data_IF_699463187609
#
_entry.id   IF_699463187609
#
_cell.length_a   1.000
_cell.length_b   1.000
_cell.length_c   1.000
_cell.angle_alpha   90.00
_cell.angle_beta   90.00
_cell.angle_gamma   90.00
#
_symmetry.space_group_name_H-M   'P 1'
#
loop_
_entity.id
_entity.type
_entity.pdbx_description
1 polymer ?
#
# COMPACT_ATOMS: atom_id res chain seq x y z
N UNK A 1 -44.51 13.42 24.53
CA UNK A 1 -43.06 13.28 24.81
C UNK A 1 -42.43 14.58 25.29
N UNK A 2 -42.93 13.86 26.93
CA UNK A 2 -42.07 14.44 28.01
C UNK A 2 -41.02 13.64 28.42
N UNK A 3 -40.31 12.58 28.10
CA UNK A 3 -39.78 12.02 29.26
C UNK A 3 -38.27 12.19 28.94
N UNK A 4 -37.89 13.27 28.34
CA UNK A 4 -36.56 13.31 27.31
C UNK A 4 -35.58 14.40 28.75
N UNK A 5 -36.83 15.39 29.03
CA UNK A 5 -36.20 16.59 29.82
C UNK A 5 -35.76 15.83 31.54
N UNK A 6 -37.01 15.04 31.93
CA UNK A 6 -36.86 14.71 33.05
C UNK A 6 -35.52 13.56 33.13
N UNK A 7 -35.51 13.33 32.44
CA UNK A 7 -34.23 11.99 32.32
C UNK A 7 -33.02 12.13 32.24
N UNK A 8 -32.74 13.55 31.01
CA UNK A 8 -31.39 14.28 31.11
C UNK A 8 -31.18 15.00 32.39
N UNK A 9 -32.12 15.67 33.23
CA UNK A 9 -32.02 16.40 34.49
C UNK A 9 -31.85 15.58 35.35
N UNK A 10 -31.77 14.26 35.49
CA UNK A 10 -31.81 12.87 36.48
C UNK A 10 -30.36 12.84 35.89
N UNK A 11 -30.00 12.79 34.76
CA UNK A 11 -28.45 12.35 34.39
C UNK A 11 -27.42 12.92 34.23
N UNK A 12 -27.80 14.63 34.58
CA UNK A 12 -26.94 15.84 34.92
C UNK A 12 -27.09 16.32 36.06
N UNK A 13 -27.97 15.30 37.24
CA UNK A 13 -27.68 15.51 38.69
C UNK A 13 -26.80 14.35 38.89
N UNK A 14 -26.78 13.44 38.39
CA UNK A 14 -25.92 12.27 38.97
C UNK A 14 -24.90 12.35 38.11
N UNK A 15 -24.12 13.00 37.46
CA UNK A 15 -22.99 13.90 36.51
C UNK A 15 -22.02 14.31 38.05
N UNK A 16 -23.24 15.45 38.52
CA UNK A 16 -22.50 16.21 39.24
C UNK A 16 -22.59 16.06 40.90
N UNK A 17 -23.17 14.61 41.11
CA UNK A 17 -23.14 14.02 42.26
C UNK A 17 -21.72 13.50 42.68
N UNK A 18 -20.58 13.38 41.88
CA UNK A 18 -19.66 13.47 42.55
C UNK A 18 -18.56 14.90 43.00
N UNK A 19 -19.25 15.72 42.56
CA UNK A 19 -18.75 17.33 42.65
C UNK A 19 -19.50 17.53 44.22
N UNK A 20 -20.73 17.65 44.86
CA UNK A 20 -21.02 17.68 45.55
C UNK A 20 -20.62 17.57 47.11
N UNK A 21 -20.20 18.35 47.87
CA UNK A 21 -19.23 18.28 49.12
C UNK A 21 -20.55 17.91 50.10
N UNK A 22 -20.62 16.72 50.99
CA UNK A 22 -22.22 16.27 51.56
C UNK A 22 -22.24 16.96 52.66
N UNK A 23 -21.33 18.14 53.06
CA UNK A 23 -21.19 19.06 54.00
C UNK A 23 -22.21 20.22 53.94
N UNK A 24 -22.54 20.69 52.85
CA UNK A 24 -22.69 21.69 52.12
C UNK A 24 -23.90 22.04 51.18
N UNK A 25 -25.08 22.70 51.66
CA UNK A 25 -26.20 22.66 50.51
C UNK A 25 -25.55 23.06 49.08
N UNK A 26 -26.52 22.27 48.25
CA UNK A 26 -26.47 22.52 46.15
C UNK A 26 -26.87 24.15 46.67
N UNK A 27 -25.95 25.01 45.69
CA UNK A 27 -26.42 25.81 44.98
C UNK A 27 -27.13 25.95 43.48
N UNK A 28 -28.18 26.19 43.26
CA UNK A 28 -28.79 26.41 42.17
C UNK A 28 -28.65 27.85 41.51
N UNK A 29 -28.07 27.95 40.37
CA UNK A 29 -27.30 29.17 40.05
C UNK A 29 -28.25 29.16 38.81
N UNK A 30 -28.52 30.51 38.31
CA UNK A 30 -29.33 31.49 37.59
C UNK A 30 -28.95 31.34 36.29
N UNK A 31 -29.69 31.67 35.32
CA UNK A 31 -29.00 31.57 33.86
C UNK A 31 -28.23 32.33 33.50
N UNK A 32 -28.05 33.57 34.05
CA UNK A 32 -27.40 34.62 33.74
C UNK A 32 -25.94 34.61 34.89
N UNK A 33 -25.72 33.99 36.01
CA UNK A 33 -24.69 33.94 36.48
C UNK A 33 -23.98 32.64 36.22
N UNK A 34 -24.97 31.46 35.56
CA UNK A 34 -23.93 30.85 34.60
C UNK A 34 -23.15 30.72 33.30
N UNK A 35 -23.57 31.96 32.67
CA UNK A 35 -23.48 32.87 31.50
C UNK A 35 -21.95 33.39 31.97
N UNK A 36 -22.10 33.99 33.23
CA UNK A 36 -21.31 35.16 33.23
C UNK A 36 -19.71 33.78 33.93
N UNK A 37 -20.19 33.05 34.80
CA UNK A 37 -19.07 32.12 35.39
C UNK A 37 -18.48 31.05 33.22
N UNK A 38 -19.31 30.88 32.77
CA UNK A 38 -18.88 30.31 31.17
C UNK A 38 -18.11 31.17 30.57
N UNK A 39 -18.29 32.26 30.94
CA UNK A 39 -17.56 33.56 30.23
C UNK A 39 -16.12 33.77 30.43
N UNK A 40 -16.09 33.58 32.04
CA UNK A 40 -15.30 33.60 33.02
C UNK A 40 -14.13 32.22 32.34
N UNK A 41 -14.91 31.09 32.53
CA UNK A 41 -14.19 30.05 32.42
C UNK A 41 -13.21 29.81 31.09
N UNK A 42 -13.81 30.17 30.01
CA UNK A 42 -13.71 30.36 28.29
C UNK A 42 -12.26 31.65 28.36
N UNK A 43 -12.35 32.41 29.40
CA UNK A 43 -11.53 33.40 29.13
C UNK A 43 -10.20 33.19 29.96
N UNK A 44 -10.29 32.36 30.64
CA UNK A 44 -9.45 31.20 31.69
C UNK A 44 -8.92 30.03 30.93
N UNK A 45 -9.11 29.42 29.79
CA UNK A 45 -8.55 28.73 29.01
C UNK A 45 -7.36 29.55 27.87
N UNK A 46 -6.32 29.29 28.48
CA UNK A 46 -5.11 29.77 27.77
C UNK A 46 -5.39 29.56 26.30
N UNK A 47 -5.35 30.57 25.50
CA UNK A 47 -5.88 30.66 23.92
C UNK A 47 -4.15 29.66 23.43
N UNK A 48 -4.88 29.10 22.91
CA UNK A 48 -4.02 28.39 21.51
C UNK A 48 -2.62 28.90 21.02
N UNK A 49 -1.93 29.42 21.64
CA UNK A 49 -0.43 29.81 21.14
C UNK A 49 0.14 29.08 22.27
N UNK A 50 -0.07 28.58 23.13
CA UNK A 50 0.79 27.41 23.89
C UNK A 50 1.16 25.89 23.64
N UNK A 51 -0.11 25.89 22.70
CA UNK A 51 -0.51 24.39 22.16
C UNK A 51 0.56 24.71 20.60
N UNK A 52 0.52 25.75 20.19
CA UNK A 52 1.82 25.91 18.84
C UNK A 52 2.89 25.68 19.59
N UNK A 53 2.94 26.32 20.46
CA UNK A 53 4.66 26.19 20.64
C UNK A 53 5.17 24.90 20.99
N UNK A 54 4.37 24.24 22.07
CA UNK A 54 4.42 22.57 21.99
C UNK A 54 3.89 21.59 20.77
N UNK A 55 3.32 22.28 19.83
CA UNK A 55 3.00 21.09 18.64
C UNK A 55 4.97 21.81 17.60
N UNK A 56 5.46 22.80 17.92
CA UNK A 56 6.91 23.07 17.19
C UNK A 56 7.66 22.15 18.12
N UNK A 57 7.77 21.90 19.10
CA UNK A 57 8.78 21.33 19.79
C UNK A 57 8.52 20.02 19.71
N UNK A 58 7.49 19.58 19.73
CA UNK A 58 7.24 17.66 18.69
C UNK A 58 7.34 17.99 17.02
N UNK A 59 7.35 18.77 16.81
CA UNK A 59 7.83 18.47 15.24
C UNK A 59 9.75 18.32 15.22
N UNK A 60 10.26 19.44 15.97
CA UNK A 60 11.52 19.48 16.30
C UNK A 60 12.23 17.83 16.63
N UNK A 61 11.22 17.37 17.56
CA UNK A 61 11.39 16.16 17.65
C UNK A 61 11.48 15.12 16.75
N UNK A 62 10.92 14.93 15.91
CA UNK A 62 10.54 14.44 14.78
C UNK A 62 11.20 15.26 13.82
N UNK A 63 12.55 16.05 13.77
CA UNK A 63 13.34 16.78 12.69
C UNK A 63 12.67 17.32 11.73
N UNK A 64 11.83 17.72 12.04
CA UNK A 64 10.92 18.77 11.03
C UNK A 64 11.11 20.16 11.59
N UNK A 65 11.41 21.23 10.61
CA UNK A 65 12.52 22.44 11.25
C UNK A 65 10.90 23.26 10.59
N UNK A 66 9.71 23.28 11.58
CA UNK A 66 8.47 23.98 11.56
C UNK A 66 8.71 25.58 11.17
N UNK A 67 9.88 26.18 11.54
CA UNK A 67 9.76 27.61 11.03
C UNK A 67 9.70 27.94 9.85
N UNK A 68 11.10 27.01 9.51
CA UNK A 68 12.00 27.61 7.72
C UNK A 68 10.53 26.57 6.83
N UNK A 69 10.01 25.67 7.28
CA UNK A 69 8.25 25.23 6.42
C UNK A 69 7.49 26.50 6.18
N UNK A 70 7.17 27.23 7.36
CA UNK A 70 6.21 28.21 7.58
C UNK A 70 6.62 29.08 6.69
N UNK A 71 7.83 29.73 7.41
CA UNK A 71 8.24 30.57 6.13
C UNK A 71 8.38 30.86 4.18
N UNK A 72 8.56 29.22 3.80
CA UNK A 72 8.84 28.68 2.87
C UNK A 72 7.07 28.68 2.16
N UNK A 73 6.22 28.54 3.18
CA UNK A 73 4.86 27.92 2.80
C UNK A 73 4.22 29.81 2.75
N UNK A 74 4.83 30.48 3.28
CA UNK A 74 4.19 32.37 3.42
C UNK A 74 4.85 32.70 1.97
N UNK A 75 6.40 32.32 1.48
CA UNK A 75 6.98 33.06 0.16
C UNK A 75 6.28 32.10 -1.04
N UNK A 76 5.39 31.21 -0.64
CA UNK A 76 4.67 30.28 -1.58
C UNK A 76 4.12 30.98 -2.92
N UNK A 77 4.42 31.64 -3.50
CA UNK A 77 3.06 32.14 -4.64
C UNK A 77 2.31 31.28 -5.26
N UNK A 78 1.37 30.91 -4.79
CA UNK A 78 -0.18 30.14 -4.99
C UNK A 78 -0.32 30.78 -6.64
N UNK A 79 -0.56 31.88 -6.46
CA UNK A 79 -0.77 32.58 -8.41
C UNK A 79 0.10 31.90 -9.10
N UNK A 80 1.10 32.03 -8.98
CA UNK A 80 2.13 31.89 -10.42
C UNK A 80 2.45 30.31 -10.33
N UNK A 81 2.25 29.48 -9.32
CA UNK A 81 2.59 28.13 -9.96
C UNK A 81 1.10 27.07 -10.08
N UNK A 82 0.22 27.45 -10.27
CA UNK A 82 -1.48 27.23 -11.11
C UNK A 82 -1.77 27.88 -11.92
N UNK A 83 -0.94 29.27 -12.67
CA UNK A 83 -1.58 29.78 -13.55
C UNK A 83 -0.94 29.13 -14.78
N UNK A 84 -1.85 28.44 -15.89
CA UNK A 84 -0.96 27.97 -17.06
C UNK A 84 -0.31 28.81 -17.87
N UNK A 85 0.84 28.19 -18.57
CA UNK A 85 1.83 29.40 -18.59
C UNK A 85 1.33 29.83 -20.15
N UNK A 86 -0.05 29.22 -20.77
CA UNK A 86 -0.27 29.82 -21.64
C UNK A 86 -1.89 29.91 -21.60
N UNK A 87 -2.47 30.70 -21.02
CA UNK A 87 -4.23 31.23 -21.08
C UNK A 87 -4.60 30.34 -22.77
N UNK A 88 -5.39 29.31 -22.40
CA UNK A 88 -6.36 28.90 -23.35
C UNK A 88 -7.30 30.08 -23.12
N UNK A 89 -8.08 30.37 -24.13
CA UNK A 89 -9.20 30.81 -24.46
C UNK A 89 -10.17 29.64 -24.90
N UNK A 90 -11.41 30.20 -24.44
CA UNK A 90 -12.56 28.94 -24.15
C UNK A 90 -12.57 28.40 -25.96
N UNK A 91 -12.13 29.26 -26.64
CA UNK A 91 -12.69 29.05 -27.91
C UNK A 91 -11.57 28.65 -29.42
N UNK A 92 -10.11 28.26 -28.64
CA UNK A 92 -8.95 28.05 -29.53
C UNK A 92 -9.05 26.70 -29.49
N UNK A 93 -9.77 26.20 -30.59
CA UNK A 93 -9.35 24.23 -30.44
C UNK A 93 -8.11 23.93 -31.12
N UNK A 94 -7.73 24.76 -32.15
CA UNK A 94 -6.12 24.66 -32.70
C UNK A 94 -5.30 24.59 -31.03
N UNK A 95 -5.33 25.15 -30.28
CA UNK A 95 -4.59 25.84 -28.74
C UNK A 95 -4.91 24.87 -28.05
N UNK A 96 -5.93 23.78 -28.04
CA UNK A 96 -6.39 23.05 -27.44
C UNK A 96 -6.02 21.46 -27.77
N UNK A 97 -5.73 21.34 -28.80
CA UNK A 97 -5.16 20.29 -29.72
C UNK A 97 -3.99 20.46 -29.63
N UNK A 98 -3.31 21.41 -30.05
CA UNK A 98 -1.97 21.53 -29.85
C UNK A 98 -1.02 21.26 -28.05
N UNK A 99 -2.17 21.97 -27.14
CA UNK A 99 -1.82 21.58 -25.43
C UNK A 99 -1.89 20.11 -25.15
N UNK A 100 -2.78 19.59 -25.79
CA UNK A 100 -3.44 18.15 -25.84
C UNK A 100 -2.22 17.11 -25.79
N UNK A 101 -1.41 17.13 -27.36
CA UNK A 101 -0.31 16.84 -27.90
C UNK A 101 0.55 17.05 -27.23
N UNK A 102 1.45 18.31 -26.43
CA UNK A 102 2.32 18.40 -26.01
C UNK A 102 2.20 17.69 -24.45
N UNK A 103 1.02 17.58 -23.54
CA UNK A 103 0.34 16.96 -22.77
C UNK A 103 0.92 15.21 -22.73
N UNK A 104 0.57 14.81 -23.63
CA UNK A 104 0.39 13.71 -24.59
C UNK A 104 1.66 12.88 -23.88
N UNK A 105 2.75 14.12 -25.08
CA UNK A 105 4.14 13.65 -24.77
C UNK A 105 4.80 13.84 -23.66
N UNK A 106 4.63 14.65 -23.06
CA UNK A 106 5.18 15.18 -21.48
C UNK A 106 4.35 13.19 -20.60
N UNK A 107 3.55 13.16 -21.24
CA UNK A 107 2.87 11.88 -19.89
C UNK A 107 3.39 10.88 -20.29
N UNK A 108 3.81 10.72 -21.82
CA UNK A 108 4.52 9.17 -22.48
C UNK A 108 6.09 9.32 -21.78
N UNK A 109 6.57 10.15 -21.81
CA UNK A 109 8.19 10.38 -21.38
C UNK A 109 7.90 9.82 -19.94
N UNK A 110 7.09 10.85 -18.88
CA UNK A 110 7.00 10.36 -17.71
C UNK A 110 6.87 8.69 -17.43
N UNK A 111 6.14 8.16 -18.49
CA UNK A 111 5.16 6.85 -18.17
C UNK A 111 7.01 6.14 -18.22
N UNK A 112 7.25 6.22 -19.69
CA UNK A 112 8.99 5.63 -19.94
C UNK A 112 9.86 5.76 -18.67
N UNK A 113 10.07 6.65 -18.26
CA UNK A 113 10.85 7.49 -16.98
C UNK A 113 10.37 6.18 -15.77
N UNK A 114 9.21 6.04 -15.24
CA UNK A 114 8.62 5.50 -14.18
C UNK A 114 8.97 4.32 -14.73
N UNK A 115 8.38 3.55 -15.67
CA UNK A 115 8.79 2.15 -15.94
C UNK A 115 10.37 1.38 -16.00
N UNK A 116 10.99 2.24 -16.40
CA UNK A 116 12.60 2.33 -16.50
C UNK A 116 13.02 2.21 -14.95
N UNK A 117 12.14 3.07 -14.24
CA UNK A 117 12.29 2.86 -12.74
C UNK A 117 12.49 1.82 -11.78
N UNK A 118 11.39 1.47 -12.63
CA UNK A 118 10.51 0.61 -11.67
C UNK A 118 11.57 -1.09 -12.21
N UNK A 119 11.58 -1.32 -13.42
CA UNK A 119 12.04 -2.22 -14.04
C UNK A 119 13.81 -2.25 -13.28
N UNK A 120 14.23 -1.17 -13.24
CA UNK A 120 15.92 -0.86 -13.03
C UNK A 120 16.00 -1.61 -11.68
N UNK A 121 15.07 -1.31 -10.03
CA UNK A 121 14.87 -2.05 -9.26
C UNK A 121 14.76 -3.12 -9.13
N UNK A 122 13.27 -3.66 -10.02
CA UNK A 122 13.24 -5.02 -9.87
C UNK A 122 14.44 -5.80 -10.00
N UNK A 123 15.20 -5.25 -11.21
CA UNK A 123 16.52 -6.22 -11.72
C UNK A 123 17.56 -6.00 -11.03
N UNK A 124 17.68 -5.04 -9.77
CA UNK A 124 18.61 -5.08 -8.91
C UNK A 124 18.51 -5.79 -7.99
N UNK A 125 17.14 -6.10 -7.39
CA UNK A 125 16.73 -7.03 -6.37
C UNK A 125 17.04 -8.28 -6.88
N UNK A 126 16.75 -8.71 -8.00
CA UNK A 126 16.69 -9.73 -8.56
C UNK A 126 18.18 -10.15 -8.66
N UNK A 127 19.35 -9.64 -9.40
CA UNK A 127 20.40 -9.84 -8.86
C UNK A 127 20.95 -10.14 -7.72
N UNK A 128 20.78 -8.92 -7.30
CA UNK A 128 21.25 -8.77 -5.29
C UNK A 128 20.80 -10.31 -4.77
N UNK A 129 19.56 -10.85 -4.65
CA UNK A 129 19.03 -11.90 -4.67
C UNK A 129 19.93 -13.25 -5.35
N UNK A 130 20.24 -13.31 -6.33
CA UNK A 130 21.08 -14.42 -7.19
C UNK A 130 22.72 -14.44 -6.78
N UNK A 131 23.04 -13.11 -6.47
CA UNK A 131 24.05 -13.25 -5.91
C UNK A 131 24.47 -13.74 -4.70
N UNK A 132 23.21 -13.32 -3.30
CA UNK A 132 23.43 -13.93 -2.14
C UNK A 132 23.55 -15.10 -2.40
N UNK A 133 22.44 -16.05 -3.11
CA UNK A 133 21.98 -17.44 -3.17
C UNK A 133 23.07 -17.61 -3.62
N UNK A 134 24.11 -16.90 -4.76
CA UNK A 134 25.51 -17.54 -5.06
C UNK A 134 26.69 -18.08 -4.14
N UNK A 135 26.57 -16.69 -2.92
CA UNK A 135 27.88 -16.61 -1.91
C UNK A 135 26.85 -17.62 -0.47
N UNK A 136 26.02 -17.75 -0.81
CA UNK A 136 25.39 -18.77 0.56
C UNK A 136 25.80 -20.44 -0.06
N UNK A 137 25.61 -20.19 -1.12
CA UNK A 137 26.07 -21.77 -1.81
C UNK A 137 27.47 -21.87 -1.51
N UNK A 138 28.51 -20.97 -1.76
CA UNK A 138 29.86 -21.22 -1.87
C UNK A 138 30.35 -20.82 -0.34
N UNK A 139 29.75 -20.34 0.37
CA UNK A 139 30.26 -20.65 1.94
C UNK A 139 29.60 -22.31 2.53
N UNK A 140 28.35 -22.22 2.45
CA UNK A 140 28.14 -23.88 2.49
C UNK A 140 28.85 -24.60 2.19
N UNK A 141 29.88 -24.77 0.47
CA UNK A 141 30.38 -25.83 0.01
C UNK A 141 31.78 -25.90 0.62
N UNK A 142 32.31 -24.59 0.95
CA UNK A 142 33.50 -24.58 2.27
C UNK A 142 33.45 -24.94 3.23
N UNK A 143 32.39 -24.32 4.06
CA UNK A 143 31.86 -25.26 5.11
C UNK A 143 31.38 -26.84 5.57
N UNK A 144 30.78 -26.88 4.40
CA UNK A 144 30.53 -28.40 3.98
C UNK A 144 31.53 -28.91 3.62
N UNK A 145 32.20 -28.50 3.01
CA UNK A 145 33.54 -29.67 2.74
C UNK A 145 34.61 -30.13 3.57
N UNK A 146 34.02 -29.47 5.22
CA UNK A 146 34.91 -29.90 6.60
C UNK A 146 34.19 -30.73 6.90
N UNK A 147 32.74 -30.87 6.39
CA UNK A 147 32.12 -31.60 7.29
C UNK A 147 31.99 -33.23 6.42
N UNK A 148 32.59 -33.38 5.68
CA UNK A 148 32.28 -34.84 4.39
C UNK A 148 32.82 -36.07 5.45
N UNK A 149 33.54 -36.08 6.72
CA UNK A 149 33.73 -37.65 7.17
C UNK A 149 32.30 -38.26 7.77
N UNK A 150 31.80 -37.21 7.74
CA UNK A 150 29.94 -38.01 7.52
C UNK A 150 29.43 -38.41 6.79
N UNK A 151 29.65 -38.97 5.91
CA UNK A 151 28.61 -39.72 4.40
C UNK A 151 27.39 -40.20 4.52
N UNK A 152 26.96 -40.43 6.42
CA UNK A 152 25.37 -41.05 6.77
C UNK A 152 24.29 -40.42 6.67
N UNK A 153 24.60 -38.69 7.10
CA UNK A 153 23.95 -37.95 7.19
C UNK A 153 22.99 -37.07 6.04
N UNK A 154 23.91 -36.86 4.83
CA UNK A 154 23.24 -36.83 3.70
C UNK A 154 22.58 -37.74 2.91
N UNK A 155 22.73 -39.10 3.08
CA UNK A 155 22.68 -40.44 2.76
C UNK A 155 20.76 -40.46 3.29
N UNK A 156 20.28 -40.28 4.48
CA UNK A 156 19.88 -40.07 5.57
C UNK A 156 18.58 -39.00 4.97
N UNK A 157 18.97 -37.78 5.20
CA UNK A 157 18.66 -36.87 4.70
C UNK A 157 17.72 -36.57 2.85
N UNK A 158 18.90 -37.54 1.98
CA UNK A 158 18.51 -37.77 0.78
C UNK A 158 16.91 -38.85 0.51
N UNK A 159 17.11 -39.60 1.66
CA UNK A 159 15.82 -40.80 1.81
C UNK A 159 14.81 -40.28 2.47
N UNK A 160 14.63 -39.11 3.16
CA UNK A 160 13.41 -38.45 3.68
C UNK A 160 13.05 -37.42 2.23
N UNK A 161 13.86 -36.91 1.70
CA UNK A 161 13.86 -36.13 0.26
C UNK A 161 13.44 -36.61 -0.80
N UNK A 162 12.78 -37.81 -0.69
CA UNK A 162 11.87 -38.68 -2.06
C UNK A 162 10.58 -38.73 -1.84
N UNK A 163 10.30 -38.13 -0.55
CA UNK A 163 8.70 -37.71 -0.93
C UNK A 163 8.02 -36.17 -0.99
N UNK A 164 7.83 -35.87 -2.73
CA UNK A 164 7.78 -34.49 -2.94
C UNK A 164 8.60 -34.17 -4.04
N UNK A 165 8.65 -34.55 -5.24
CA UNK A 165 9.58 -33.99 -6.21
C UNK A 165 8.04 -33.34 -6.97
N UNK A 166 7.88 -32.11 -6.32
CA UNK A 166 7.09 -30.57 -6.26
C UNK A 166 7.53 -29.20 -6.21
N UNK A 167 8.80 -28.83 -6.69
CA UNK A 167 8.71 -27.25 -6.25
C UNK A 167 10.01 -27.21 -7.70
N UNK A 168 9.51 -27.25 -8.74
CA UNK A 168 10.00 -26.84 -10.22
C UNK A 168 8.62 -26.09 -10.63
N UNK A 169 8.38 -24.90 -10.86
CA UNK A 169 7.80 -24.39 -11.71
C UNK A 169 6.06 -24.34 -11.36
N UNK A 170 5.06 -23.87 -10.59
CA UNK A 170 4.00 -22.84 -11.21
C UNK A 170 3.42 -21.68 -10.07
N UNK A 171 3.40 -20.65 -10.43
CA UNK A 171 2.84 -19.43 -10.07
C UNK A 171 1.21 -20.01 -10.55
N UNK A 172 0.62 -21.43 -10.34
CA UNK A 172 -0.88 -21.94 -11.13
C UNK A 172 -1.38 -22.58 -9.62
N UNK A 173 -2.55 -22.86 -9.75
CA UNK A 173 -3.12 -23.38 -8.86
C UNK A 173 -2.56 -25.32 -9.29
N UNK A 174 -2.52 -26.24 -8.10
CA UNK A 174 -2.17 -27.38 -7.94
C UNK A 174 -2.72 -28.24 -9.25
N UNK A 175 -2.88 -28.45 -10.05
CA UNK A 175 -2.80 -29.41 -11.22
C UNK A 175 -3.60 -30.75 -10.58
N UNK A 176 -4.50 -30.93 -10.63
CA UNK A 176 -5.47 -32.10 -10.57
C UNK A 176 -4.95 -33.26 -11.51
N UNK A 177 -4.59 -34.83 -10.70
CA UNK A 177 -4.53 -35.74 -11.76
C UNK A 177 -5.34 -35.43 -12.90
N UNK A 178 -7.00 -35.16 -12.77
CA UNK A 178 -7.64 -35.03 -14.01
C UNK A 178 -7.20 -34.09 -14.27
N UNK A 179 -6.64 -32.84 -14.42
CA UNK A 179 -6.61 -31.79 -15.21
C UNK A 179 -5.31 -32.30 -16.13
N UNK A 180 -4.15 -33.02 -15.36
CA UNK A 180 -2.99 -33.46 -16.14
C UNK A 180 -3.44 -34.57 -17.20
N UNK A 181 -4.26 -35.38 -17.10
CA UNK A 181 -4.49 -36.21 -18.01
C UNK A 181 -5.39 -36.01 -19.25
N UNK A 182 -6.57 -34.53 -18.57
CA UNK A 182 -7.29 -33.80 -20.09
C UNK A 182 -5.92 -32.93 -20.82
N UNK A 183 -4.78 -32.27 -20.07
CA UNK A 183 -3.57 -31.62 -20.47
C UNK A 183 -3.44 -32.58 -21.70
N UNK A 184 -2.23 -33.80 -21.24
CA UNK A 184 -2.13 -34.61 -22.05
C UNK A 184 -2.84 -35.38 -23.29
N UNK A 185 -3.86 -35.37 -22.99
CA UNK A 185 -5.30 -35.55 -24.48
C UNK A 185 -5.11 -33.96 -25.35
N UNK A 186 -5.07 -33.34 -24.95
CA UNK A 186 -4.83 -32.24 -25.34
C UNK A 186 -3.70 -32.31 -26.48
N UNK A 187 -2.81 -32.38 -25.55
CA UNK A 187 -1.24 -32.23 -26.27
C UNK A 187 -1.15 -32.86 -27.61
N UNK A 188 -1.76 -34.09 -27.56
CA UNK A 188 -1.58 -35.27 -28.54
C UNK A 188 -2.20 -34.73 -29.62
N UNK A 189 -3.30 -33.89 -29.02
CA UNK A 189 -4.30 -34.09 -30.34
C UNK A 189 -3.70 -32.89 -31.08
N UNK A 190 -3.51 -31.68 -30.73
CA UNK A 190 -2.78 -30.24 -30.95
C UNK A 190 -1.16 -30.65 -31.99
N UNK A 191 -0.52 -31.54 -31.24
CA UNK A 191 0.98 -32.28 -31.58
C UNK A 191 0.66 -33.10 -33.47
N UNK A 192 -0.32 -33.97 -33.41
CA UNK A 192 -0.70 -34.03 -34.71
C UNK A 192 -1.76 -33.67 -35.75
N UNK A 193 -2.40 -32.29 -35.20
CA UNK A 193 -2.42 -31.28 -35.63
C UNK A 193 -1.82 -30.60 -36.46
N UNK A 194 -0.49 -30.19 -35.23
CA UNK A 194 0.67 -29.71 -36.13
C UNK A 194 2.06 -30.21 -36.99
N UNK A 195 1.82 -31.74 -36.94
CA UNK A 195 2.67 -32.61 -37.92
C UNK A 195 1.70 -32.98 -39.13
N UNK A 196 0.40 -32.34 -39.22
CA UNK A 196 -0.42 -32.72 -40.09
C UNK A 196 -0.51 -31.80 -41.24
N UNK A 197 -0.58 -30.57 -40.40
CA UNK A 197 -0.37 -29.12 -40.92
C UNK A 197 1.36 -29.00 -41.83
N UNK A 198 2.33 -29.35 -41.05
CA UNK A 198 3.55 -29.62 -41.61
C UNK A 198 3.79 -30.29 -42.62
N UNK A 199 2.75 -31.32 -42.94
CA UNK A 199 2.41 -32.16 -44.22
C UNK A 199 1.28 -31.85 -44.82
N UNK A 200 1.00 -30.87 -44.83
CA UNK A 200 -0.06 -30.02 -45.63
C UNK A 200 -1.57 -30.99 -45.89
N UNK A 201 -1.59 -32.07 -45.10
CA UNK A 201 -2.74 -32.73 -45.45
C UNK A 201 -3.47 -32.90 -44.22
N UNK A 202 -5.07 -32.44 -44.31
CA UNK A 202 -6.06 -32.51 -44.02
C UNK A 202 -6.13 -33.23 -42.48
N UNK A 203 -6.83 -32.73 -41.19
CA UNK A 203 -6.29 -33.58 -40.00
C UNK A 203 -8.12 -33.15 -39.27
N UNK A 204 -8.63 -34.25 -39.03
CA UNK A 204 -9.77 -34.26 -38.45
C UNK A 204 -10.00 -34.25 -36.53
N UNK A 205 -9.80 -32.69 -36.66
CA UNK A 205 -9.03 -32.50 -35.08
C UNK A 205 -10.51 -32.82 -34.10
N UNK A 206 -11.78 -33.21 -34.49
CA UNK A 206 -12.79 -33.48 -34.18
C UNK A 206 -12.98 -34.89 -33.69
N UNK A 207 -12.21 -35.30 -34.42
CA UNK A 207 -12.31 -37.19 -34.04
C UNK A 207 -11.34 -37.31 -32.73
N UNK A 208 -10.22 -36.21 -32.77
CA UNK A 208 -8.95 -36.48 -31.69
C UNK A 208 -9.41 -35.92 -30.80
N UNK A 209 -10.17 -35.26 -30.43
CA UNK A 209 -10.94 -34.07 -29.11
C UNK A 209 -12.12 -35.06 -28.34
N UNK A 210 -12.46 -36.16 -29.50
CA UNK A 210 -13.65 -36.96 -28.88
C UNK A 210 -13.21 -38.42 -27.65
N UNK A 211 -12.10 -38.52 -27.80
CA UNK A 211 -11.52 -39.61 -26.82
C UNK A 211 -11.85 -39.23 -25.58
#
# INVERSE_FOLDING_TARGET
>A
MASDLSSLLNSSRALNSHLSRPDLPSVNLSLDQIEAQSRRLVSRQPGAATDADRANYLLAQAHVDAPALANSIAHLNTSTTFSPLQPLQDTDVAGYLRHAHEQNLISTIEEGRRETQEHFYRLLEERSRKDWEAKKRRVFEELGGRATSDSKALAEMKKSFHGKAALTASTGPSLTLQMQSKMMAYDRAISELNAARLRGTSCPIIHLLMQ
#
